data_IF_195448099557
#
_entry.id   IF_195448099557
#
_cell.length_a   1.000
_cell.length_b   1.000
_cell.length_c   1.000
_cell.angle_alpha   90.00
_cell.angle_beta   90.00
_cell.angle_gamma   90.00
#
_symmetry.space_group_name_H-M   'P 1'
#
loop_
_entity.id
_entity.type
_entity.pdbx_description
1 polymer ?
#
# COMPACT_ATOMS: atom_id res chain seq x y z
N UNK A 1 3.32 -7.82 -19.88
CA UNK A 1 4.04 -6.76 -19.10
C UNK A 1 3.12 -6.48 -18.52
N UNK A 2 2.71 -6.24 -17.12
CA UNK A 2 1.05 -5.37 -16.83
C UNK A 2 0.99 -5.26 -15.37
N UNK A 3 2.39 -5.39 -14.68
CA UNK A 3 2.59 -5.47 -13.34
C UNK A 3 3.29 -4.21 -13.03
N UNK A 4 3.10 -3.19 -12.53
CA UNK A 4 4.22 -1.97 -11.92
C UNK A 4 4.95 -2.22 -11.20
N UNK A 5 6.37 -1.28 -11.15
CA UNK A 5 7.19 -1.59 -10.85
C UNK A 5 6.85 -0.91 -9.44
N UNK A 6 6.56 -2.11 -8.72
CA UNK A 6 6.83 -2.10 -7.07
C UNK A 6 8.34 -1.83 -6.74
N UNK A 7 8.47 -0.54 -6.00
CA UNK A 7 9.64 -0.62 -4.79
C UNK A 7 9.48 -1.09 -3.75
N UNK A 8 9.54 -1.89 -3.49
CA UNK A 8 9.31 -3.05 -2.36
C UNK A 8 10.40 -2.71 -1.48
N UNK A 9 10.29 -1.80 -0.24
CA UNK A 9 11.35 -1.66 0.88
C UNK A 9 11.24 -2.63 1.62
N UNK A 10 12.20 -3.36 1.76
CA UNK A 10 12.65 -4.44 2.85
C UNK A 10 13.12 -3.72 4.20
N UNK A 11 13.42 -4.45 5.39
CA UNK A 11 13.87 -4.18 6.33
C UNK A 11 14.98 -4.59 6.34
N UNK A 12 16.21 -3.72 6.72
CA UNK A 12 17.33 -4.92 6.24
C UNK A 12 17.89 -5.91 7.30
N UNK A 13 18.67 -6.72 6.76
CA UNK A 13 18.85 -8.08 7.53
C UNK A 13 19.61 -7.94 9.02
N UNK A 14 20.09 -6.84 9.44
CA UNK A 14 20.51 -6.14 10.40
C UNK A 14 19.38 -6.10 11.85
N UNK A 15 18.05 -5.05 11.09
CA UNK A 15 17.04 -5.37 11.91
C UNK A 15 15.94 -6.24 12.13
N UNK A 16 16.22 -7.12 10.68
CA UNK A 16 15.83 -8.96 11.14
C UNK A 16 15.92 -9.19 11.80
N UNK A 17 17.65 -9.45 12.27
CA UNK A 17 18.06 -10.02 13.46
C UNK A 17 17.85 -9.82 14.63
N UNK A 18 17.37 -8.81 15.00
CA UNK A 18 16.76 -7.68 16.33
C UNK A 18 15.45 -8.42 16.30
N UNK A 19 14.83 -9.12 15.44
CA UNK A 19 13.72 -9.47 16.23
C UNK A 19 12.74 -8.82 15.15
N UNK A 20 13.03 -7.67 14.21
CA UNK A 20 12.01 -6.72 13.18
C UNK A 20 11.48 -7.91 12.08
N UNK A 21 10.88 -7.87 12.75
CA UNK A 21 10.11 -8.68 11.07
C UNK A 21 9.17 -7.98 10.67
N UNK A 22 9.04 -6.54 9.91
CA UNK A 22 8.08 -6.06 9.82
C UNK A 22 7.28 -6.44 8.48
N UNK A 23 5.93 -6.83 8.17
CA UNK A 23 5.69 -7.11 7.13
C UNK A 23 4.95 -6.32 6.39
N UNK A 24 5.56 -5.00 6.13
CA UNK A 24 4.92 -3.96 5.89
C UNK A 24 5.78 -3.34 4.29
N UNK A 25 5.40 -3.13 3.51
CA UNK A 25 5.87 -2.97 1.91
C UNK A 25 5.08 -1.82 1.82
N UNK A 26 5.68 -0.71 0.61
CA UNK A 26 5.53 0.09 -0.11
C UNK A 26 4.86 -0.66 -1.57
N UNK A 27 3.94 -0.07 -2.59
CA UNK A 27 3.42 -0.38 -3.61
C UNK A 27 3.40 1.55 -4.05
N UNK A 28 4.52 1.50 -5.54
CA UNK A 28 4.26 2.49 -6.45
C UNK A 28 3.65 2.20 -7.56
N UNK A 29 2.77 2.58 -7.93
CA UNK A 29 1.36 2.66 -8.22
C UNK A 29 1.91 3.54 -9.43
N UNK A 30 1.75 3.06 -11.02
CA UNK A 30 1.86 3.42 -12.40
C UNK A 30 1.12 5.36 -11.98
N UNK A 31 1.76 6.52 -12.84
CA UNK A 31 1.06 7.62 -12.79
C UNK A 31 0.52 8.04 -14.22
N UNK A 32 -0.38 8.60 -14.78
CA UNK A 32 -0.41 9.30 -16.06
C UNK A 32 -0.95 10.37 -15.73
N UNK A 33 -0.37 11.48 -16.43
CA UNK A 33 -1.11 13.03 -16.42
C UNK A 33 0.89 13.77 -16.65
N UNK A 34 -0.16 14.95 -17.21
CA UNK A 34 1.08 15.96 -17.69
C UNK A 34 1.53 16.74 -16.78
N UNK A 35 1.02 17.03 -16.09
CA UNK A 35 1.62 18.13 -14.55
C UNK A 35 1.47 17.22 -13.57
N UNK A 36 2.61 17.88 -12.57
CA UNK A 36 2.88 17.20 -11.24
C UNK A 36 1.25 16.96 -10.67
N UNK A 37 0.62 17.68 -10.73
CA UNK A 37 -0.52 17.69 -10.22
C UNK A 37 -1.72 16.66 -10.29
N UNK A 38 -1.72 16.59 -11.70
CA UNK A 38 -2.45 15.44 -12.60
C UNK A 38 -1.92 13.96 -12.18
N UNK A 39 -0.68 13.69 -11.89
CA UNK A 39 0.05 12.19 -11.81
C UNK A 39 -0.37 12.08 -10.65
N UNK A 40 -0.04 13.46 -9.56
CA UNK A 40 -0.48 13.16 -7.93
C UNK A 40 -1.87 12.46 -7.64
N UNK A 41 -2.91 13.46 -8.66
CA UNK A 41 -4.18 12.87 -8.90
C UNK A 41 -4.86 11.88 -9.00
N UNK A 42 -4.01 10.92 -10.00
CA UNK A 42 -3.93 9.68 -10.91
C UNK A 42 -3.46 8.84 -9.76
N UNK A 43 -2.13 9.12 -9.07
CA UNK A 43 -2.07 7.80 -8.23
C UNK A 43 -2.55 7.94 -6.85
N UNK A 44 -3.29 9.08 -6.21
CA UNK A 44 -4.21 8.86 -5.05
C UNK A 44 -5.56 7.88 -5.54
N UNK A 45 -6.01 8.32 -6.72
CA UNK A 45 -7.13 7.73 -6.97
C UNK A 45 -7.25 6.17 -7.34
N UNK A 46 -5.81 5.84 -7.74
CA UNK A 46 -5.52 4.64 -7.93
C UNK A 46 -5.05 3.37 -6.57
N UNK A 47 -4.62 4.46 -5.86
CA UNK A 47 -3.96 3.48 -4.60
C UNK A 47 -5.44 3.59 -3.57
N UNK A 48 -6.76 4.35 -3.99
CA UNK A 48 -7.46 4.76 -2.92
C UNK A 48 -8.08 3.45 -3.98
N UNK A 49 -8.15 2.98 -5.21
CA UNK A 49 -9.41 1.90 -5.72
C UNK A 49 -8.60 0.82 -5.27
N UNK A 50 -7.13 0.98 -5.12
CA UNK A 50 -6.86 -1.13 -5.07
C UNK A 50 -7.11 -0.87 -3.39
N UNK A 51 -6.93 -0.08 -2.63
CA UNK A 51 -7.21 -0.14 -1.24
C UNK A 51 -9.15 -0.45 -1.07
N UNK A 52 -9.62 -0.06 -2.12
CA UNK A 52 -11.36 -0.54 -1.42
C UNK A 52 -11.37 -2.01 -2.06
N UNK A 53 -10.91 -1.82 -3.44
CA UNK A 53 -10.99 -3.29 -3.90
C UNK A 53 -10.40 -4.64 -2.70
N UNK A 54 -8.94 -4.43 -2.33
CA UNK A 54 -8.48 -5.24 -1.43
C UNK A 54 -9.36 -5.40 0.24
N UNK A 55 -10.16 -4.28 0.59
CA UNK A 55 -10.97 -4.15 1.95
C UNK A 55 -12.29 -5.31 1.35
N UNK A 56 -12.63 -4.50 0.20
CA UNK A 56 -14.20 -4.84 -0.49
C UNK A 56 -14.39 -6.76 -0.40
N UNK A 57 -13.05 -7.28 -1.42
CA UNK A 57 -13.00 -8.79 -1.79
C UNK A 57 -12.42 -9.14 -0.58
N UNK A 58 -11.93 -8.98 0.55
CA UNK A 58 -11.07 -9.63 1.82
C UNK A 58 -11.59 -9.04 2.88
N UNK A 59 -12.73 -8.78 3.74
CA UNK A 59 -13.13 -7.60 4.28
C UNK A 59 -12.65 -8.59 5.82
N UNK A 60 -12.49 -9.76 5.95
CA UNK A 60 -12.07 -10.76 6.98
C UNK A 60 -10.78 -10.88 7.63
N UNK A 61 -9.90 -10.52 6.19
CA UNK A 61 -8.41 -10.27 6.25
C UNK A 61 -7.87 -8.58 6.08
N UNK A 62 -8.71 -7.63 4.75
CA UNK A 62 -7.59 -6.55 4.76
C UNK A 62 -8.83 -5.48 5.53
N UNK A 63 -8.22 -4.57 6.60
CA UNK A 63 -8.57 -3.56 6.85
C UNK A 63 -8.00 -2.06 6.44
N UNK A 64 -8.36 -0.99 6.39
CA UNK A 64 -7.86 0.29 6.80
C UNK A 64 -6.75 0.78 7.68
N UNK A 65 -5.37 1.18 7.81
CA UNK A 65 -4.70 1.52 9.02
C UNK A 65 -4.55 2.39 8.96
N UNK A 66 -4.19 3.17 10.31
CA UNK A 66 -3.60 4.75 10.14
C UNK A 66 -2.21 3.96 11.12
N UNK A 67 -1.92 2.91 11.86
CA UNK A 67 -1.13 2.83 12.57
C UNK A 67 -0.19 1.90 12.14
N UNK A 68 0.88 1.52 13.22
CA UNK A 68 2.13 0.57 11.89
C UNK A 68 1.51 -0.53 13.76
N UNK A 69 2.12 -1.83 13.22
CA UNK A 69 2.00 -2.78 14.20
C UNK A 69 0.65 -3.98 14.40
N UNK A 70 0.85 -5.06 13.76
CA UNK A 70 -0.45 -5.93 13.91
C UNK A 70 0.23 -7.41 13.71
N UNK A 71 -0.52 -7.83 14.38
CA UNK A 71 -0.16 -9.66 14.10
C UNK A 71 -1.11 -10.40 13.50
N UNK A 72 -2.46 -10.02 13.21
CA UNK A 72 -3.43 -10.69 11.87
C UNK A 72 -3.88 -10.16 10.95
N UNK A 73 -3.77 -10.30 9.59
CA UNK A 73 -4.61 -10.35 8.78
C UNK A 73 -3.99 -8.55 7.81
N UNK A 74 -4.18 -8.32 6.75
CA UNK A 74 -3.95 -6.94 5.83
C UNK A 74 -4.33 -5.96 6.49
N UNK A 75 -3.28 -4.95 6.71
CA UNK A 75 -3.53 -3.95 6.76
C UNK A 75 -3.01 -2.46 5.25
N UNK A 76 -4.05 -1.87 4.96
CA UNK A 76 -3.71 -0.82 3.98
C UNK A 76 -3.83 1.05 4.48
N UNK A 77 -2.79 1.48 4.31
CA UNK A 77 -2.47 2.69 4.39
C UNK A 77 -2.30 3.84 3.26
N UNK A 78 -2.77 4.80 2.95
CA UNK A 78 -1.59 6.06 2.38
C UNK A 78 -1.22 7.38 3.44
N UNK A 79 -0.05 7.31 4.05
CA UNK A 79 0.83 8.32 4.63
C UNK A 79 0.34 9.76 3.80
N UNK A 80 -0.84 9.95 3.83
CA UNK A 80 -1.02 11.80 4.66
C UNK A 80 -2.40 11.89 5.16
N UNK A 81 -2.47 11.20 5.95
CA UNK A 81 -3.05 11.99 7.39
C UNK A 81 -2.23 12.65 8.66
N UNK A 82 -1.20 12.95 8.18
CA UNK A 82 -0.55 13.91 9.55
C UNK A 82 -1.03 14.75 10.26
N UNK A 83 -1.84 14.66 10.78
CA UNK A 83 -1.82 15.67 11.95
C UNK A 83 -1.46 16.62 12.66
N UNK A 84 0.12 15.97 12.13
CA UNK A 84 0.94 17.24 12.63
C UNK A 84 1.59 17.99 11.87
N UNK A 85 1.20 19.28 11.43
CA UNK A 85 1.53 20.16 10.67
C UNK A 85 2.46 20.77 10.30
N UNK A 86 3.56 19.66 10.61
CA UNK A 86 4.94 20.05 9.43
C UNK A 86 5.32 19.54 8.21
N UNK A 87 4.38 18.46 7.61
CA UNK A 87 4.80 18.13 6.20
C UNK A 87 3.97 19.03 5.55
N UNK A 88 4.50 19.68 3.90
CA UNK A 88 4.17 20.21 3.62
C UNK A 88 3.41 19.50 2.23
N UNK A 89 2.23 19.68 1.15
CA UNK A 89 1.48 18.66 0.27
C UNK A 89 2.62 18.54 -0.22
N UNK A 90 3.50 18.92 -1.15
CA UNK A 90 5.02 18.13 -1.48
C UNK A 90 5.45 17.49 -1.60
N UNK A 91 5.84 17.59 0.37
CA UNK A 91 6.32 16.19 1.22
C UNK A 91 5.48 15.02 1.05
N UNK A 92 4.78 14.59 1.05
CA UNK A 92 3.60 14.39 0.92
C UNK A 92 3.62 12.89 -0.04
N UNK A 93 4.00 11.59 0.37
CA UNK A 93 4.22 10.52 -0.47
C UNK A 93 2.80 9.58 -0.53
N UNK A 94 2.06 10.46 -1.43
CA UNK A 94 0.95 8.94 -2.10
C UNK A 94 1.26 7.69 -2.24
N UNK A 95 2.16 7.60 -1.30
CA UNK A 95 2.78 5.58 -1.35
C UNK A 95 1.44 4.69 -0.99
N UNK A 96 0.73 3.51 -1.38
CA UNK A 96 0.22 2.53 -0.50
C UNK A 96 0.75 1.49 0.08
N UNK A 97 0.66 1.69 1.62
CA UNK A 97 1.59 1.21 2.34
C UNK A 97 0.74 -0.30 2.85
N UNK A 98 1.35 -1.25 2.72
CA UNK A 98 0.32 -2.92 3.36
C UNK A 98 1.19 -3.24 4.47
N UNK A 99 0.57 -3.69 5.50
CA UNK A 99 1.09 -4.55 6.40
C UNK A 99 0.18 -6.13 6.50
N UNK A 100 1.13 -7.21 6.12
CA UNK A 100 0.81 -8.24 6.05
C UNK A 100 0.96 -9.29 7.29
N UNK A 101 0.39 -9.98 7.89
CA UNK A 101 0.27 -10.91 8.64
C UNK A 101 0.96 -12.47 8.12
N UNK A 102 1.50 -13.31 8.79
CA UNK A 102 1.87 -14.67 8.27
C UNK A 102 0.85 -15.69 7.98
N UNK A 103 -0.41 -15.06 8.35
CA UNK A 103 -1.61 -15.35 8.48
C UNK A 103 -2.97 -15.37 7.28
N UNK A 104 -2.63 -15.21 6.41
CA UNK A 104 -3.38 -14.86 5.48
C UNK A 104 -3.72 -15.42 4.23
N UNK A 105 -4.67 -15.89 3.25
CA UNK A 105 -5.07 -15.84 1.93
C UNK A 105 -4.13 -15.56 1.22
N UNK A 106 -3.13 -15.94 1.11
CA UNK A 106 -2.19 -15.26 0.06
C UNK A 106 -3.24 -15.18 -1.48
N UNK A 107 -3.32 -16.52 -1.99
CA UNK A 107 -3.79 -16.23 -3.18
C UNK A 107 -5.61 -15.77 -3.54
N UNK A 108 -5.95 -15.52 -2.77
CA UNK A 108 -7.11 -14.60 -2.67
C UNK A 108 -6.40 -13.54 -2.92
N UNK A 109 -5.48 -12.51 -2.02
CA UNK A 109 -4.88 -11.46 -2.24
C UNK A 109 -4.34 -11.71 -3.54
N UNK A 110 -3.84 -11.90 -4.11
CA UNK A 110 -3.07 -12.26 -5.42
C UNK A 110 -4.05 -12.02 -6.63
N UNK A 111 -4.95 -12.68 -6.30
CA UNK A 111 -6.28 -12.81 -7.34
C UNK A 111 -7.13 -11.08 -7.42
N UNK A 112 -7.44 -10.66 -6.33
CA UNK A 112 -7.76 -9.63 -5.73
C UNK A 112 -6.65 -8.23 -6.90
N UNK A 113 -5.74 -8.47 -6.42
CA UNK A 113 -4.37 -7.45 -6.91
C UNK A 113 -4.19 -7.76 -8.54
N UNK A 114 -3.80 -8.87 -9.02
CA UNK A 114 -4.34 -9.17 -10.44
C UNK A 114 -6.11 -8.76 -10.92
N UNK A 115 -7.12 -8.60 -10.67
CA UNK A 115 -7.93 -8.10 -10.77
C UNK A 115 -7.79 -6.61 -11.11
N UNK A 116 -7.12 -6.20 -9.80
CA UNK A 116 -6.67 -4.62 -10.39
C UNK A 116 -5.78 -3.72 -11.11
N UNK A 117 -4.85 -5.08 -11.60
CA UNK A 117 -3.91 -4.44 -12.48
C UNK A 117 -4.50 -4.55 -14.08
N UNK A 118 -5.97 -5.98 -14.24
CA UNK A 118 -6.72 -5.91 -15.34
C UNK A 118 -7.26 -4.51 -15.45
N UNK A 119 -7.65 -3.76 -14.37
CA UNK A 119 -8.50 -2.53 -14.50
C UNK A 119 -7.85 -0.89 -14.84
N UNK A 120 -6.43 -1.06 -14.78
CA UNK A 120 -5.45 -0.01 -15.40
C UNK A 120 -4.84 0.13 -16.28
#
# INVERSE_FOLDING_TARGET
>A
DMLPEAKINFVSEELAQQGFTPSVFSLDLPTKGNTDQEREAYKRTLNQKLIDMMITEIPNESKYCVSYGQLKGCYWTIPATSTQGTTKEADKDYIARVSLSPNIDLKHHKKVFLDFVGEI
#
